data_IF_671980157626
#
_entry.id   IF_671980157626
#
_cell.length_a   1.000
_cell.length_b   1.000
_cell.length_c   1.000
_cell.angle_alpha   90.00
_cell.angle_beta   90.00
_cell.angle_gamma   90.00
#
_symmetry.space_group_name_H-M   'P 1'
#
loop_
_entity.id
_entity.type
_entity.pdbx_description
1 polymer ?
#
# COMPACT_ATOMS: atom_id res chain seq x y z
N UNK A 1 6.94 -20.41 15.65
CA UNK A 1 6.52 -19.58 15.90
C UNK A 1 7.84 -18.67 14.83
N UNK A 2 7.65 -18.04 14.17
CA UNK A 2 7.64 -17.27 13.07
C UNK A 2 8.88 -16.14 13.64
N UNK A 3 9.93 -16.28 13.40
CA UNK A 3 11.03 -15.60 13.91
C UNK A 3 11.23 -14.30 12.69
N UNK A 4 11.14 -13.28 12.82
CA UNK A 4 11.20 -12.16 11.84
C UNK A 4 12.42 -12.06 12.18
N UNK A 5 13.66 -12.68 11.89
CA UNK A 5 15.28 -12.62 12.55
C UNK A 5 15.72 -10.88 11.97
N UNK A 6 15.57 -10.54 11.19
CA UNK A 6 16.00 -9.27 10.39
C UNK A 6 14.65 -8.60 10.36
N UNK A 7 13.66 -8.27 11.42
CA UNK A 7 13.21 -7.53 11.89
C UNK A 7 11.73 -6.94 11.38
N UNK A 8 10.72 -6.30 11.15
CA UNK A 8 9.66 -5.57 10.78
C UNK A 8 9.30 -4.95 9.81
N UNK A 9 10.98 -4.44 9.56
CA UNK A 9 11.06 -3.16 8.23
C UNK A 9 11.74 -3.88 7.04
N UNK A 10 12.69 -5.24 7.17
CA UNK A 10 12.94 -5.75 6.20
C UNK A 10 12.11 -5.92 4.91
N UNK A 11 10.91 -6.18 4.92
CA UNK A 11 10.39 -6.08 3.84
C UNK A 11 10.15 -4.63 3.03
N UNK A 12 10.30 -3.64 3.84
CA UNK A 12 9.91 -2.58 3.47
C UNK A 12 11.08 -1.69 2.59
N UNK A 13 12.67 -2.71 2.63
CA UNK A 13 13.81 -2.42 1.85
C UNK A 13 13.44 -3.39 0.20
N UNK A 14 12.30 -4.09 0.15
CA UNK A 14 11.98 -4.68 -0.98
C UNK A 14 11.33 -4.22 -1.78
N UNK A 15 10.47 -3.75 -0.88
CA UNK A 15 9.75 -2.43 -1.15
C UNK A 15 9.89 -0.85 -2.20
N UNK A 16 11.19 -0.67 -1.66
CA UNK A 16 11.50 0.40 -2.08
C UNK A 16 12.09 0.10 -3.57
N UNK A 17 12.42 -0.95 -3.53
CA UNK A 17 13.55 -1.20 -4.73
C UNK A 17 12.26 -1.75 -5.66
N UNK A 18 11.40 -2.72 -5.43
CA UNK A 18 10.10 -2.66 -7.00
C UNK A 18 9.21 -2.01 -6.86
N UNK A 19 9.17 -0.73 -6.12
CA UNK A 19 8.43 0.36 -6.63
C UNK A 19 8.92 1.18 -7.81
N UNK A 20 9.88 1.10 -8.20
CA UNK A 20 10.61 1.63 -9.14
C UNK A 20 10.69 0.82 -10.46
N UNK A 21 9.72 -0.57 -10.52
CA UNK A 21 9.53 -1.28 -11.48
C UNK A 21 8.30 -1.41 -11.76
N UNK A 22 7.57 -1.75 -10.59
CA UNK A 22 6.17 -1.98 -10.64
C UNK A 22 5.11 -0.70 -9.97
N UNK A 23 3.65 -0.58 -10.50
CA UNK A 23 2.92 1.04 -9.45
C UNK A 23 2.15 -0.13 -8.35
N UNK A 24 3.08 0.32 -7.19
CA UNK A 24 2.62 -0.36 -5.79
C UNK A 24 1.69 0.88 -5.21
N UNK A 25 0.19 0.42 -5.00
CA UNK A 25 -0.74 1.00 -4.50
C UNK A 25 -0.41 0.18 -2.74
N UNK A 26 -0.93 1.10 -2.00
CA UNK A 26 -0.99 1.25 -0.22
C UNK A 26 -2.42 1.23 0.20
N UNK A 27 -2.90 0.28 0.91
CA UNK A 27 -4.58 0.73 1.56
C UNK A 27 -4.39 0.35 2.47
N UNK A 28 -4.17 1.61 3.54
CA UNK A 28 -4.04 1.64 5.17
C UNK A 28 -5.22 1.74 6.16
N UNK A 29 -5.33 1.36 7.02
CA UNK A 29 -6.29 1.23 8.08
C UNK A 29 -5.48 3.04 8.93
N UNK A 30 -6.47 3.87 9.46
CA UNK A 30 -6.21 5.04 10.46
C UNK A 30 -5.75 4.73 11.69
N UNK A 31 -6.30 3.77 12.62
CA UNK A 31 -6.27 3.19 13.49
C UNK A 31 -5.09 2.34 13.13
N UNK A 32 -4.36 2.19 14.76
CA UNK A 32 -2.94 1.64 14.54
C UNK A 32 -3.51 0.38 15.85
N UNK A 33 -4.32 -0.43 15.46
CA UNK A 33 -4.46 -1.35 16.62
C UNK A 33 -3.57 -2.45 16.63
N UNK A 34 -3.23 -2.78 15.62
CA UNK A 34 -2.24 -3.95 15.29
C UNK A 34 -0.50 -4.07 14.61
N UNK A 35 -1.01 -3.35 13.70
CA UNK A 35 0.78 -3.05 12.90
C UNK A 35 1.24 -1.80 13.68
N UNK A 36 2.32 -1.54 14.45
CA UNK A 36 2.88 -0.85 15.06
C UNK A 36 3.39 0.25 14.02
N UNK A 37 3.01 2.02 14.64
CA UNK A 37 3.01 3.21 14.13
C UNK A 37 4.49 3.63 13.29
N UNK A 38 5.48 2.61 14.04
CA UNK A 38 7.12 2.68 13.26
C UNK A 38 7.22 1.96 12.03
N UNK A 39 6.24 0.97 11.95
CA UNK A 39 5.95 0.28 10.52
C UNK A 39 5.33 0.76 9.46
N UNK A 40 4.12 1.58 9.87
CA UNK A 40 3.30 2.49 9.06
C UNK A 40 4.29 3.61 8.69
N UNK A 41 5.00 4.36 9.42
CA UNK A 41 5.99 5.39 9.49
C UNK A 41 6.67 4.54 8.30
N UNK A 42 7.45 3.68 8.00
CA UNK A 42 8.25 3.09 7.96
C UNK A 42 7.55 2.97 6.21
N UNK A 43 6.63 2.35 6.20
CA UNK A 43 5.91 2.29 4.72
C UNK A 43 5.42 3.63 3.77
N UNK A 44 4.94 4.87 4.73
CA UNK A 44 4.29 5.13 4.04
C UNK A 44 5.75 7.10 3.85
N UNK A 45 6.53 6.91 4.74
CA UNK A 45 7.66 7.92 4.78
C UNK A 45 8.17 8.26 3.09
N UNK A 46 8.97 8.98 3.36
CA UNK A 46 9.90 9.54 1.99
C UNK A 46 11.16 8.88 2.57
N UNK A 47 11.27 7.68 1.25
CA UNK A 47 12.53 6.85 1.28
C UNK A 47 13.52 6.75 0.07
N UNK A 48 14.52 6.85 -0.70
CA UNK A 48 15.34 6.70 -1.86
C UNK A 48 14.87 5.90 -2.71
N UNK A 49 14.77 6.00 -3.63
CA UNK A 49 14.25 4.46 -4.43
C UNK A 49 12.35 4.44 -4.50
N UNK A 50 11.71 4.73 -3.58
CA UNK A 50 10.66 4.71 -3.29
C UNK A 50 9.56 5.41 -4.20
N UNK A 51 8.76 4.86 -4.91
CA UNK A 51 8.11 5.28 -5.80
C UNK A 51 6.64 4.82 -5.56
N UNK A 52 5.58 4.99 -4.40
CA UNK A 52 4.35 4.77 -4.37
C UNK A 52 3.33 5.42 -5.67
N UNK A 53 2.54 4.39 -6.13
CA UNK A 53 1.71 4.39 -6.93
C UNK A 53 0.65 5.65 -6.58
N UNK A 54 -0.19 5.11 -4.91
CA UNK A 54 -1.19 5.99 -4.51
C UNK A 54 -0.57 5.14 -3.22
N UNK A 55 -1.61 5.87 -2.12
CA UNK A 55 -1.23 5.99 -0.51
C UNK A 55 -3.11 5.95 -0.21
N UNK A 56 -3.70 5.23 0.25
CA UNK A 56 -4.73 5.60 0.61
C UNK A 56 -5.09 5.47 2.22
N UNK A 57 -5.55 6.01 3.11
CA UNK A 57 -5.64 6.14 4.62
C UNK A 57 -7.29 5.78 4.24
N UNK A 58 -7.64 4.59 4.86
CA UNK A 58 -9.04 4.65 5.74
C UNK A 58 -9.24 4.99 6.75
N UNK A 59 -10.73 5.93 6.98
CA UNK A 59 -10.71 6.04 8.50
C UNK A 59 -11.31 5.20 9.08
N UNK A 60 -11.36 5.75 10.36
CA UNK A 60 -12.02 4.17 11.67
C UNK A 60 -11.99 2.97 11.47
N UNK A 61 -10.73 2.57 11.19
CA UNK A 61 -10.78 0.75 10.52
C UNK A 61 -8.99 0.93 10.77
N UNK A 62 -8.75 -0.49 11.35
CA UNK A 62 -7.46 -1.03 11.47
C UNK A 62 -7.34 -1.71 10.78
N UNK A 63 -6.32 -3.02 11.29
CA UNK A 63 -5.59 -3.72 10.35
C UNK A 63 -6.73 -4.61 9.47
N UNK A 64 -7.95 -4.55 10.06
CA UNK A 64 -8.96 -5.39 9.49
C UNK A 64 -9.68 -4.80 8.37
N UNK A 65 -9.38 -4.17 7.51
CA UNK A 65 -10.21 -3.47 6.66
C UNK A 65 -10.71 -4.37 5.81
N UNK A 66 -10.59 -5.90 5.44
CA UNK A 66 -11.70 -6.29 4.18
C UNK A 66 -12.73 -6.84 5.32
N UNK A 67 -12.83 -7.06 6.58
CA UNK A 67 -13.45 -7.39 7.44
C UNK A 67 -14.46 -6.46 8.17
N UNK A 68 -14.06 -5.53 8.56
CA UNK A 68 -14.98 -4.30 9.30
C UNK A 68 -15.39 -3.17 7.76
N UNK A 69 -14.99 -3.12 6.66
CA UNK A 69 -15.00 -1.86 5.64
C UNK A 69 -15.32 -2.72 4.31
N UNK A 70 -15.51 -3.81 3.88
CA UNK A 70 -15.92 -4.53 2.92
C UNK A 70 -15.75 -3.49 1.35
N UNK A 71 -16.97 -3.09 1.67
CA UNK A 71 -17.66 -2.27 0.49
C UNK A 71 -16.82 -1.14 0.21
N UNK A 72 -16.44 -0.56 1.26
CA UNK A 72 -15.15 0.79 1.00
C UNK A 72 -13.89 0.22 0.58
N UNK A 73 -13.25 -1.08 0.74
CA UNK A 73 -12.25 -1.46 0.07
C UNK A 73 -12.26 -1.23 -1.13
N UNK A 74 -13.73 -2.09 -1.62
CA UNK A 74 -14.08 -2.55 -3.19
C UNK A 74 -13.96 -1.09 -3.60
N UNK A 75 -14.72 -0.28 -3.36
CA UNK A 75 -14.50 0.78 -4.23
C UNK A 75 -12.93 1.56 -4.42
N UNK A 76 -12.70 1.30 -3.49
CA UNK A 76 -10.51 2.03 -3.55
C UNK A 76 -9.96 1.07 -4.51
N UNK A 77 -10.39 -0.13 -4.78
CA UNK A 77 -9.52 -1.02 -5.27
C UNK A 77 -10.34 -0.79 -6.73
N UNK A 78 -11.80 -0.95 -6.80
CA UNK A 78 -11.86 -0.54 -8.79
C UNK A 78 -11.59 0.83 -8.70
N UNK A 79 -11.42 1.77 -8.01
CA UNK A 79 -11.07 3.37 -8.39
C UNK A 79 -9.12 3.14 -8.86
N UNK A 80 -8.75 2.17 -8.24
CA UNK A 80 -6.69 1.91 -8.51
C UNK A 80 -7.03 1.04 -10.07
N UNK A 81 -7.86 -0.04 -9.83
CA UNK A 81 -7.40 -0.76 -11.41
C UNK A 81 -8.34 -0.14 -12.49
N UNK A 82 -9.12 0.82 -12.03
CA UNK A 82 -9.92 1.86 -13.36
C UNK A 82 -8.86 2.77 -14.04
N UNK A 83 -7.77 3.17 -12.86
CA UNK A 83 -6.51 4.26 -12.94
C UNK A 83 -5.47 3.75 -13.45
N UNK A 84 -5.27 2.17 -13.46
CA UNK A 84 -3.82 1.23 -13.82
C UNK A 84 -4.26 1.41 -15.66
N UNK A 85 -6.10 0.95 -15.79
CA UNK A 85 -6.67 0.92 -17.23
C UNK A 85 -6.29 1.63 -18.57
N UNK A 86 -6.68 2.95 -17.56
CA UNK A 86 -7.00 4.30 -18.41
C UNK A 86 -5.18 4.51 -18.77
N UNK A 87 -4.46 4.39 -17.62
CA UNK A 87 -3.32 4.71 -17.97
C UNK A 87 -2.05 3.76 -18.89
N UNK A 88 -2.78 2.21 -18.79
CA UNK A 88 -2.02 1.66 -20.00
C UNK A 88 -2.92 1.71 -21.20
N UNK A 89 -4.52 2.02 -21.80
CA UNK A 89 -4.64 2.16 -22.58
C UNK A 89 -4.11 4.02 -23.55
N UNK A 90 -3.66 5.14 -22.64
CA UNK A 90 -3.28 6.62 -22.68
C UNK A 90 -1.72 5.75 -23.81
N UNK A 91 -1.04 4.88 -22.94
CA UNK A 91 0.41 4.52 -23.19
C UNK A 91 0.28 3.31 -24.83
N UNK A 92 -0.52 3.05 -24.73
CA UNK A 92 -0.49 1.98 -25.83
C UNK A 92 -1.20 2.27 -26.97
N UNK A 93 -1.21 3.78 -27.30
CA UNK A 93 -2.31 4.84 -28.24
C UNK A 93 -1.14 5.23 -29.00
N UNK A 94 -0.02 5.29 -28.66
CA UNK A 94 1.77 5.99 -29.71
C UNK A 94 1.89 4.76 -30.44
#
# INVERSE_FOLDING_TARGET
MYLDERGPNDAVEVLDRISSTLPIHLVLGQVKDYIPTAVHDALTGPAPGRHLASVTLMPDVGHLIPQEKPDELAVVLFKILKQITSNLIAHAKL
#
